data_IF_385877800977
#
_entry.id   IF_385877800977
#
_cell.length_a   1.000
_cell.length_b   1.000
_cell.length_c   1.000
_cell.angle_alpha   90.00
_cell.angle_beta   90.00
_cell.angle_gamma   90.00
#
_symmetry.space_group_name_H-M   'P 1'
#
loop_
_entity.id
_entity.type
_entity.pdbx_description
1 polymer ?
#
# COMPACT_ATOMS: atom_id res chain seq x y z
N UNK A 1 50.38 -3.19 19.07
CA UNK A 1 50.53 -3.35 17.67
C UNK A 1 49.46 -3.43 17.26
N UNK A 2 47.96 -3.36 18.54
CA UNK A 2 46.40 -3.70 17.77
C UNK A 2 45.42 -2.41 17.93
N UNK A 3 45.41 -1.79 19.16
CA UNK A 3 44.45 -0.83 19.43
C UNK A 3 45.52 0.69 19.24
N UNK A 4 44.38 1.61 19.17
CA UNK A 4 44.85 2.97 19.21
C UNK A 4 45.50 2.86 20.84
N UNK A 5 46.28 4.30 21.15
CA UNK A 5 46.46 4.64 22.46
C UNK A 5 45.18 4.72 23.45
N UNK A 6 44.44 5.27 22.87
CA UNK A 6 43.69 6.08 24.00
C UNK A 6 42.44 5.12 24.11
N UNK A 7 42.42 3.88 23.31
CA UNK A 7 41.97 3.00 23.83
C UNK A 7 42.50 2.02 24.70
N UNK A 8 43.68 1.91 24.56
CA UNK A 8 44.85 0.94 25.21
C UNK A 8 44.69 1.24 26.27
N UNK A 9 44.36 3.13 26.68
CA UNK A 9 44.27 3.52 28.22
C UNK A 9 43.40 2.30 29.31
N UNK A 10 42.34 1.40 28.46
CA UNK A 10 41.66 1.32 28.89
C UNK A 10 42.29 -0.05 29.39
N UNK A 11 43.07 -0.34 28.46
CA UNK A 11 43.32 -1.61 29.19
C UNK A 11 44.42 -1.95 30.27
N UNK A 12 45.09 -0.84 30.52
CA UNK A 12 45.88 -0.57 31.66
C UNK A 12 45.18 -1.23 33.14
N UNK A 13 44.15 -1.20 33.56
CA UNK A 13 43.08 -1.57 34.40
C UNK A 13 43.24 -3.46 34.48
N UNK A 14 43.34 -3.43 33.54
CA UNK A 14 43.78 -5.65 33.48
C UNK A 14 44.70 -5.74 32.83
N UNK A 15 46.09 -5.10 32.29
CA UNK A 15 47.26 -5.96 32.42
C UNK A 15 48.44 -4.47 33.09
N UNK A 16 48.96 -4.89 33.92
CA UNK A 16 50.55 -4.68 33.90
C UNK A 16 51.67 -3.94 33.05
N UNK A 17 51.80 -3.40 32.97
CA UNK A 17 53.10 -2.22 31.75
C UNK A 17 52.90 -2.52 30.60
N UNK A 18 51.59 -2.56 29.94
CA UNK A 18 50.82 -2.32 28.32
C UNK A 18 51.71 -1.56 27.61
N UNK A 19 52.38 -1.79 26.09
CA UNK A 19 53.13 -0.48 25.99
C UNK A 19 52.17 -0.25 24.21
N UNK A 20 52.56 0.90 23.77
CA UNK A 20 51.48 0.75 22.45
C UNK A 20 53.17 0.78 21.57
N UNK A 21 53.19 -0.12 20.37
CA UNK A 21 54.02 -0.67 19.59
C UNK A 21 53.91 0.97 17.96
N UNK A 22 54.84 1.17 17.54
CA UNK A 22 55.20 2.56 17.22
C UNK A 22 53.87 2.56 15.70
N UNK A 23 53.83 1.27 15.35
CA UNK A 23 52.42 1.12 14.16
C UNK A 23 51.43 1.49 14.25
N UNK A 24 50.77 1.42 16.07
CA UNK A 24 49.41 1.74 15.95
C UNK A 24 49.26 3.34 16.48
N UNK A 25 50.28 4.06 16.32
CA UNK A 25 50.36 5.87 16.33
C UNK A 25 50.25 5.96 14.78
N UNK A 26 50.86 5.21 13.46
CA UNK A 26 51.25 5.51 11.83
C UNK A 26 49.59 4.88 11.04
N UNK A 27 49.55 3.33 11.85
CA UNK A 27 48.13 2.63 10.84
C UNK A 27 46.78 2.86 11.61
N UNK A 28 46.35 3.69 12.36
CA UNK A 28 45.39 3.06 12.98
C UNK A 28 44.95 4.51 12.62
N UNK A 29 43.97 5.13 11.39
CA UNK A 29 43.54 6.85 11.19
C UNK A 29 42.75 7.12 12.59
N UNK A 30 42.79 8.22 12.40
CA UNK A 30 41.38 8.95 13.19
C UNK A 30 39.68 8.08 12.63
N UNK A 31 38.73 8.12 12.90
CA UNK A 31 37.47 8.49 12.82
C UNK A 31 36.91 9.31 12.11
N UNK A 32 36.30 9.07 10.72
CA UNK A 32 35.76 10.43 10.54
C UNK A 32 33.86 10.63 10.80
N UNK A 33 33.47 12.05 11.26
CA UNK A 33 32.07 12.19 11.55
C UNK A 33 32.38 11.77 12.85
N UNK A 34 33.29 11.69 13.80
CA UNK A 34 33.29 11.84 15.55
C UNK A 34 35.11 12.84 15.67
N UNK A 35 34.43 13.36 17.08
CA UNK A 35 35.43 13.72 17.75
C UNK A 35 36.50 13.30 18.07
N UNK A 36 36.28 11.79 18.70
CA UNK A 36 37.07 11.00 19.58
C UNK A 36 36.99 9.90 18.72
N UNK A 37 38.18 8.83 18.96
CA UNK A 37 38.20 7.39 18.67
C UNK A 37 37.82 6.63 19.55
N UNK A 38 37.50 7.20 21.06
CA UNK A 38 37.05 6.53 22.66
C UNK A 38 35.81 7.18 23.00
N UNK A 39 34.95 6.66 23.13
CA UNK A 39 33.65 7.69 23.94
C UNK A 39 32.86 6.70 24.46
N UNK A 40 32.25 7.34 25.19
CA UNK A 40 31.14 6.17 26.57
C UNK A 40 30.25 7.14 26.46
N UNK A 41 29.36 6.92 25.99
CA UNK A 41 27.66 7.59 26.34
C UNK A 41 27.11 6.82 27.05
N UNK A 42 27.04 7.43 28.41
CA UNK A 42 26.05 7.58 29.68
C UNK A 42 25.13 7.97 29.49
N UNK A 43 23.57 6.61 30.02
CA UNK A 43 22.58 7.09 30.14
C UNK A 43 21.95 6.50 31.33
N UNK A 44 21.03 6.70 32.02
CA UNK A 44 19.80 5.81 32.85
C UNK A 44 18.97 5.05 32.21
N UNK A 45 18.83 5.07 31.21
CA UNK A 45 17.60 4.42 30.47
C UNK A 45 17.59 2.50 31.04
N UNK A 46 16.02 2.32 31.99
CA UNK A 46 16.21 1.18 32.31
C UNK A 46 16.20 -0.08 31.22
N UNK A 47 16.48 -1.17 31.73
CA UNK A 47 16.91 -2.73 31.40
C UNK A 47 15.43 -3.38 31.18
N UNK A 48 15.57 -4.36 30.30
CA UNK A 48 13.96 -4.70 30.19
C UNK A 48 14.48 -6.56 30.32
N UNK A 49 13.24 -7.19 30.94
CA UNK A 49 14.07 -8.83 30.95
C UNK A 49 12.92 -9.07 30.01
N UNK A 50 13.34 -10.58 29.58
CA UNK A 50 12.61 -10.87 28.08
C UNK A 50 11.90 -12.09 29.24
N UNK A 51 10.53 -12.38 29.04
CA UNK A 51 10.05 -13.44 29.69
C UNK A 51 9.91 -14.72 29.58
N UNK A 52 11.78 -15.21 28.25
CA UNK A 52 11.46 -16.71 27.69
C UNK A 52 12.86 -16.51 28.19
N UNK A 53 13.69 -17.35 28.93
CA UNK A 53 15.29 -17.00 29.16
C UNK A 53 15.61 -15.66 30.26
N UNK A 54 16.94 -16.04 30.94
CA UNK A 54 17.86 -14.95 31.74
C UNK A 54 18.37 -14.20 31.04
N UNK A 55 17.73 -13.77 30.03
CA UNK A 55 18.65 -12.64 29.17
C UNK A 55 18.25 -10.88 29.71
N UNK A 56 19.00 -10.26 29.10
CA UNK A 56 18.57 -9.00 29.36
C UNK A 56 18.84 -8.42 27.74
N UNK A 57 17.88 -7.10 27.74
CA UNK A 57 17.90 -6.62 26.66
C UNK A 57 17.93 -4.93 26.88
N UNK A 58 18.16 -3.76 26.43
CA UNK A 58 17.93 -2.41 26.50
C UNK A 58 17.61 -1.61 25.15
N UNK A 59 16.50 -1.21 24.92
CA UNK A 59 15.87 -0.83 23.94
C UNK A 59 16.57 0.42 23.69
N UNK A 60 16.59 1.51 24.83
CA UNK A 60 17.72 2.83 23.97
C UNK A 60 19.40 2.48 23.75
N UNK A 61 19.80 1.95 24.11
CA UNK A 61 20.78 1.20 23.80
C UNK A 61 21.41 0.53 22.14
N UNK A 62 19.73 0.13 22.23
CA UNK A 62 19.67 -0.93 20.59
C UNK A 62 19.98 0.35 19.78
N UNK A 63 18.40 1.24 19.82
CA UNK A 63 18.45 2.21 19.13
C UNK A 63 19.35 3.45 18.92
N UNK A 64 20.02 3.31 20.20
CA UNK A 64 21.20 4.31 19.52
C UNK A 64 22.19 3.79 19.06
N UNK A 65 22.88 2.46 19.18
CA UNK A 65 24.16 1.98 18.18
C UNK A 65 23.70 1.50 17.12
N UNK A 66 22.18 1.09 16.83
CA UNK A 66 21.93 1.49 15.23
C UNK A 66 22.11 2.14 14.52
N UNK A 67 21.49 3.36 15.01
CA UNK A 67 21.59 4.80 14.82
C UNK A 67 23.51 4.91 14.14
N UNK A 68 23.92 5.05 15.17
CA UNK A 68 25.56 5.23 15.23
C UNK A 68 26.24 4.71 14.42
N UNK A 69 25.72 3.11 13.97
CA UNK A 69 25.90 2.35 12.89
C UNK A 69 25.46 2.67 11.56
N UNK A 70 24.45 3.07 11.37
CA UNK A 70 23.82 3.52 9.94
C UNK A 70 25.06 5.50 9.88
N UNK A 71 24.82 5.82 10.76
CA UNK A 71 25.45 7.28 10.93
C UNK A 71 27.06 7.13 10.07
N UNK A 72 27.66 6.15 10.88
CA UNK A 72 29.30 5.63 9.97
C UNK A 72 29.18 5.00 8.85
N UNK A 73 28.50 4.45 8.41
CA UNK A 73 28.30 3.85 7.14
C UNK A 73 28.24 5.12 6.26
N UNK A 74 27.17 6.14 6.65
CA UNK A 74 27.43 7.58 5.74
C UNK A 74 27.99 8.28 5.84
N UNK A 75 29.31 8.19 6.52
CA UNK A 75 30.32 8.61 6.66
C UNK A 75 31.50 7.38 5.73
N UNK A 76 30.92 6.71 4.83
CA UNK A 76 31.76 6.13 3.96
C UNK A 76 32.41 4.44 4.67
N UNK A 77 32.41 4.29 6.03
CA UNK A 77 32.69 3.09 6.37
C UNK A 77 31.98 1.96 5.78
N UNK A 78 33.05 0.89 5.93
CA UNK A 78 32.00 -0.18 4.90
C UNK A 78 31.55 -1.08 6.66
N UNK A 79 30.87 -1.78 5.78
CA UNK A 79 29.96 -2.81 6.97
C UNK A 79 31.52 -3.56 7.54
N UNK A 80 31.66 -4.49 6.99
CA UNK A 80 33.29 -5.56 7.70
C UNK A 80 33.77 -5.05 8.47
N UNK A 81 33.70 -3.45 8.55
CA UNK A 81 34.74 -2.19 9.40
C UNK A 81 34.10 -2.66 10.52
N UNK A 82 32.60 -2.57 10.96
CA UNK A 82 32.34 -1.89 12.15
C UNK A 82 31.55 -3.48 12.73
N UNK A 83 32.03 -3.73 13.89
CA UNK A 83 31.07 -4.91 14.56
C UNK A 83 30.60 -3.92 16.00
N UNK A 84 29.07 -4.66 16.17
CA UNK A 84 28.61 -4.30 17.03
C UNK A 84 28.79 -5.44 18.30
N UNK A 85 29.13 -5.29 19.09
CA UNK A 85 29.32 -5.79 20.25
C UNK A 85 28.30 -5.85 21.17
N UNK A 86 27.56 -7.03 21.77
CA UNK A 86 26.70 -7.09 23.02
C UNK A 86 27.20 -7.67 23.77
N UNK A 87 27.08 -7.74 25.18
CA UNK A 87 27.08 -8.16 26.86
C UNK A 87 26.16 -9.93 26.41
N UNK A 88 24.65 -9.34 26.08
CA UNK A 88 23.49 -10.41 26.16
C UNK A 88 22.97 -10.86 24.95
N UNK A 89 22.31 -12.19 24.92
CA UNK A 89 22.04 -12.32 23.84
C UNK A 89 20.56 -12.13 23.57
N UNK A 90 20.22 -11.51 24.10
CA UNK A 90 18.86 -11.13 24.38
C UNK A 90 18.81 -9.31 23.52
N UNK A 91 19.72 -8.78 23.76
CA UNK A 91 19.87 -7.49 23.40
C UNK A 91 20.11 -7.95 21.35
N UNK A 92 21.54 -8.80 21.65
CA UNK A 92 21.61 -9.61 19.56
C UNK A 92 20.83 -9.74 19.30
N UNK A 93 19.52 -10.64 19.77
CA UNK A 93 18.10 -10.62 19.12
C UNK A 93 17.61 -9.61 19.12
N UNK A 94 17.47 -8.45 19.70
CA UNK A 94 16.47 -7.15 19.92
C UNK A 94 17.48 -6.19 18.45
N UNK A 95 18.58 -6.12 19.00
CA UNK A 95 19.44 -5.40 17.53
C UNK A 95 18.56 -5.30 16.24
N UNK A 96 19.37 -7.30 15.96
CA UNK A 96 18.72 -8.31 15.10
C UNK A 96 17.50 -7.93 14.29
N UNK A 97 16.59 -7.94 15.11
CA UNK A 97 15.20 -7.79 15.23
C UNK A 97 14.86 -6.11 14.20
N UNK A 98 15.10 -5.18 15.09
CA UNK A 98 15.36 -3.68 14.99
C UNK A 98 15.67 -3.70 13.87
N UNK A 99 16.79 -4.06 13.27
CA UNK A 99 17.63 -3.33 11.56
C UNK A 99 16.75 -4.27 10.78
N UNK A 100 16.19 -5.40 10.82
CA UNK A 100 15.14 -6.24 9.79
C UNK A 100 13.71 -5.33 9.77
N UNK A 101 13.41 -4.83 10.62
CA UNK A 101 12.02 -4.25 10.88
C UNK A 101 12.10 -2.28 10.52
N UNK A 102 13.57 -2.42 10.47
CA UNK A 102 13.48 -0.83 10.23
C UNK A 102 13.76 -0.20 9.17
N UNK A 103 14.20 1.25 8.64
CA UNK A 103 14.36 1.98 7.93
C UNK A 103 15.60 1.79 7.01
N UNK A 104 16.62 1.08 8.34
CA UNK A 104 18.02 1.13 7.88
C UNK A 104 18.05 -0.64 7.34
N UNK A 105 17.22 -1.24 7.54
CA UNK A 105 17.26 -2.73 6.92
C UNK A 105 18.45 -2.73 5.67
N UNK A 106 18.36 -1.79 4.39
CA UNK A 106 19.34 -1.91 3.60
C UNK A 106 20.41 -1.70 3.52
N UNK A 107 20.57 -0.73 4.45
CA UNK A 107 21.83 -0.15 4.88
C UNK A 107 22.77 -0.77 5.53
N UNK A 108 21.87 -1.49 6.72
CA UNK A 108 23.07 -2.22 7.83
C UNK A 108 22.63 -4.04 8.00
N UNK A 109 22.05 -4.44 6.36
CA UNK A 109 22.12 -5.78 6.20
C UNK A 109 23.15 -6.42 6.34
N UNK A 110 23.16 -7.33 7.13
CA UNK A 110 24.66 -8.16 7.05
C UNK A 110 25.42 -7.97 8.17
N UNK A 111 25.25 -6.28 8.86
CA UNK A 111 26.35 -5.70 9.48
C UNK A 111 26.17 -6.87 10.81
N UNK A 112 27.48 -7.08 11.38
CA UNK A 112 28.50 -8.12 12.06
C UNK A 112 28.33 -7.81 13.94
N UNK A 113 27.12 -8.51 14.40
CA UNK A 113 26.74 -8.34 15.72
C UNK A 113 26.64 -9.51 16.36
N UNK A 114 27.77 -9.18 16.87
CA UNK A 114 28.17 -10.76 18.27
C UNK A 114 27.84 -10.39 19.57
N UNK A 115 28.19 -11.46 20.52
CA UNK A 115 28.05 -11.56 21.63
C UNK A 115 29.41 -11.76 22.45
N UNK A 116 29.92 -10.98 23.26
CA UNK A 116 31.19 -10.88 23.85
C UNK A 116 32.00 -12.25 23.88
N UNK A 117 31.36 -13.04 24.90
CA UNK A 117 31.66 -15.30 25.17
C UNK A 117 32.23 -15.60 23.85
N UNK A 118 31.15 -15.47 22.49
CA UNK A 118 31.78 -15.54 20.70
C UNK A 118 32.37 -14.99 20.13
N UNK A 119 33.14 -13.80 20.74
CA UNK A 119 34.20 -12.71 19.74
C UNK A 119 35.72 -12.90 20.45
N UNK A 120 35.98 -13.93 20.95
CA UNK A 120 37.39 -14.29 21.29
C UNK A 120 38.50 -14.49 20.21
N UNK A 121 39.39 -13.63 20.11
CA UNK A 121 40.41 -13.86 19.58
C UNK A 121 39.79 -13.16 17.79
N UNK A 122 38.56 -12.47 17.93
CA UNK A 122 38.68 -11.42 16.66
C UNK A 122 38.70 -10.29 16.91
N UNK A 123 38.87 -9.26 16.02
CA UNK A 123 39.23 -7.82 16.09
C UNK A 123 38.32 -6.87 15.16
N UNK A 124 37.94 -5.78 15.01
CA UNK A 124 37.65 -4.91 14.04
C UNK A 124 38.11 -3.53 13.97
N UNK A 125 38.19 -2.93 13.09
CA UNK A 125 38.42 -1.23 13.32
C UNK A 125 37.23 -0.46 14.12
N UNK A 126 36.11 -0.72 14.14
CA UNK A 126 35.75 0.07 14.90
C UNK A 126 34.54 -0.99 15.61
N UNK A 127 34.50 -0.49 16.90
CA UNK A 127 33.36 -1.52 17.99
C UNK A 127 32.67 -0.63 18.59
N UNK A 128 30.93 -0.90 18.41
CA UNK A 128 29.86 -0.87 19.20
C UNK A 128 29.80 -1.51 20.39
N UNK A 129 29.44 -0.98 21.44
CA UNK A 129 29.36 -1.84 22.94
C UNK A 129 28.39 -1.37 23.38
N UNK A 130 27.55 -2.82 23.35
CA UNK A 130 26.14 -2.61 24.09
C UNK A 130 25.98 -2.65 25.58
N UNK A 131 26.29 -2.70 26.51
CA UNK A 131 26.38 -2.76 28.29
C UNK A 131 25.29 -3.27 28.64
N UNK A 132 24.13 -3.15 28.30
CA UNK A 132 22.56 -3.20 28.66
C UNK A 132 21.78 -3.06 30.11
N UNK A 133 22.99 -3.33 31.36
CA UNK A 133 22.62 -3.27 32.04
C UNK A 133 22.35 -1.88 33.01
N UNK A 134 21.14 -1.84 33.19
CA UNK A 134 20.59 -0.19 34.21
C UNK A 134 19.21 -0.55 34.80
N UNK A 135 19.66 -1.18 35.83
CA UNK A 135 18.73 -1.61 37.07
C UNK A 135 18.47 -1.55 38.34
N UNK A 136 18.15 -0.27 38.97
CA UNK A 136 18.63 -0.03 40.52
C UNK A 136 17.71 -0.91 41.56
N UNK A 137 16.95 -2.11 40.68
CA UNK A 137 16.20 -2.68 41.61
C UNK A 137 16.76 -3.87 42.04
N UNK A 138 17.53 -4.27 41.16
CA UNK A 138 18.25 -5.66 41.48
C UNK A 138 19.99 -5.61 41.88
N UNK A 139 20.55 -4.37 41.83
CA UNK A 139 21.80 -3.90 42.56
C UNK A 139 22.41 -4.84 41.89
N UNK A 140 22.76 -5.89 40.73
CA UNK A 140 23.25 -6.62 40.77
C UNK A 140 23.26 -6.16 38.67
N UNK A 141 25.32 -6.38 38.58
CA UNK A 141 25.69 -5.69 37.00
C UNK A 141 25.97 -7.42 36.31
N UNK A 142 25.38 -8.43 37.07
CA UNK A 142 25.69 -9.67 36.31
C UNK A 142 26.80 -9.63 35.53
N UNK A 143 26.85 -10.63 34.50
CA UNK A 143 28.14 -10.67 33.26
C UNK A 143 29.17 -9.74 33.74
N UNK A 144 28.67 -8.04 33.62
CA UNK A 144 29.85 -6.85 33.81
C UNK A 144 30.54 -6.90 34.96
N UNK A 145 30.96 -8.03 35.94
CA UNK A 145 31.46 -7.57 36.84
C UNK A 145 32.72 -8.99 36.77
N UNK A 146 32.65 -9.52 35.42
CA UNK A 146 33.64 -10.55 35.48
C UNK A 146 34.52 -10.43 33.96
N UNK A 147 35.85 -9.79 35.37
CA UNK A 147 36.63 -9.37 34.24
C UNK A 147 37.68 -9.06 33.25
N UNK A 148 37.52 -10.72 33.04
CA UNK A 148 37.67 -11.33 31.50
C UNK A 148 37.49 -11.20 30.57
N UNK A 149 35.89 -11.16 30.49
CA UNK A 149 34.59 -10.60 29.69
C UNK A 149 34.44 -8.94 29.27
N UNK A 150 34.65 -8.46 30.25
CA UNK A 150 35.03 -6.91 30.16
C UNK A 150 36.54 -6.86 29.48
N UNK A 151 37.08 -7.11 29.98
CA UNK A 151 38.84 -7.18 29.30
C UNK A 151 38.65 -7.48 27.63
N UNK A 152 38.05 -8.48 27.43
CA UNK A 152 37.86 -9.05 26.33
C UNK A 152 36.82 -8.08 25.21
N UNK A 153 35.81 -7.65 25.77
CA UNK A 153 35.06 -6.65 25.07
C UNK A 153 35.83 -5.29 24.72
N UNK A 154 36.73 -4.57 25.68
CA UNK A 154 37.05 -3.35 25.51
C UNK A 154 38.32 -3.59 24.78
N UNK A 155 38.99 -4.68 24.40
CA UNK A 155 39.88 -4.94 23.81
C UNK A 155 40.11 -5.30 22.17
N UNK A 156 39.05 -5.35 21.59
CA UNK A 156 38.23 -5.85 20.52
C UNK A 156 38.60 -4.32 19.26
N UNK A 157 38.61 -3.19 19.82
CA UNK A 157 38.65 -2.60 18.72
C UNK A 157 40.19 -2.16 18.15
N UNK A 158 40.20 -1.70 17.12
CA UNK A 158 41.75 -1.39 16.30
C UNK A 158 41.69 0.38 16.31
N UNK A 159 40.45 1.35 15.79
CA UNK A 159 40.65 1.92 15.81
C UNK A 159 39.87 2.88 16.41
N UNK A 160 38.72 2.44 16.56
CA UNK A 160 37.28 3.31 17.33
C UNK A 160 36.68 2.16 18.15
N UNK A 161 36.38 2.72 19.83
CA UNK A 161 35.27 1.96 20.41
C UNK A 161 34.63 2.96 20.86
N UNK A 162 33.13 2.90 21.20
CA UNK A 162 31.80 3.79 20.83
C UNK A 162 31.35 2.57 22.06
N UNK A 163 30.92 2.98 23.53
CA UNK A 163 30.27 2.37 24.36
C UNK A 163 29.33 3.17 24.24
N UNK A 164 28.27 2.12 24.75
CA UNK A 164 26.96 2.57 25.30
C UNK A 164 26.13 1.69 26.30
N UNK A 165 26.03 2.59 28.14
CA UNK A 165 25.97 1.86 28.99
C UNK A 165 25.69 3.30 30.07
N UNK A 166 24.87 2.50 31.28
CA UNK A 166 24.65 3.65 32.42
C UNK A 166 26.46 3.39 33.30
N UNK A 167 27.47 4.34 33.00
CA UNK A 167 28.26 3.93 33.27
C UNK A 167 27.80 4.45 34.94
N UNK A 168 27.58 5.50 35.71
CA UNK A 168 27.04 5.83 36.51
C UNK A 168 26.62 4.62 37.50
N UNK A 169 25.60 3.84 37.40
CA UNK A 169 25.32 2.60 37.83
C UNK A 169 26.47 1.46 37.80
N UNK A 170 27.65 1.15 37.09
CA UNK A 170 28.09 0.21 36.75
C UNK A 170 29.31 0.67 37.81
N UNK A 171 30.21 1.88 38.25
CA UNK A 171 30.61 2.43 39.19
C UNK A 171 30.02 2.29 40.60
N UNK A 172 28.95 2.09 40.71
CA UNK A 172 28.37 1.78 41.99
C UNK A 172 28.57 0.58 42.49
N UNK A 173 28.24 -0.39 41.64
CA UNK A 173 28.31 -1.53 41.91
C UNK A 173 30.09 -2.52 41.42
N UNK A 174 30.90 -2.17 41.15
CA UNK A 174 32.28 -2.86 40.86
C UNK A 174 33.38 -1.71 40.45
N UNK A 175 34.62 -1.68 41.78
CA UNK A 175 35.54 -1.31 41.35
C UNK A 175 36.07 -0.94 40.33
N UNK A 176 36.24 -1.94 39.02
CA UNK A 176 36.90 -1.61 37.53
C UNK A 176 36.66 -1.05 37.05
N UNK A 177 35.22 -1.03 37.08
CA UNK A 177 34.32 -0.40 36.63
C UNK A 177 34.34 1.66 37.59
N UNK A 178 34.69 2.09 38.41
CA UNK A 178 35.15 2.99 38.92
C UNK A 178 36.33 3.51 38.19
N UNK A 179 37.58 2.86 38.16
CA UNK A 179 38.54 3.04 38.15
C UNK A 179 38.74 3.39 35.95
N UNK A 180 37.56 2.49 35.28
CA UNK A 180 37.42 2.98 34.04
C UNK A 180 36.59 4.22 33.96
N UNK A 181 35.86 4.65 34.57
CA UNK A 181 35.08 5.51 34.63
C UNK A 181 35.76 6.97 34.77
N UNK A 182 36.75 6.91 35.83
CA UNK A 182 37.96 7.76 36.72
C UNK A 182 38.72 7.72 35.11
N UNK A 183 39.31 6.71 34.47
CA UNK A 183 39.85 6.97 32.98
C UNK A 183 39.08 7.98 32.04
N UNK A 184 38.53 7.47 31.63
CA UNK A 184 37.21 7.92 30.57
C UNK A 184 36.61 9.67 31.04
N UNK A 185 36.67 10.03 32.28
CA UNK A 185 36.58 11.12 32.83
C UNK A 185 37.97 12.49 32.83
N UNK A 186 39.19 11.70 33.01
CA UNK A 186 40.46 12.67 32.64
C UNK A 186 40.49 12.74 31.16
N UNK A 187 40.05 11.89 30.18
CA UNK A 187 39.98 12.14 28.80
C UNK A 187 39.17 12.70 28.09
N UNK A 188 38.03 13.21 28.87
CA UNK A 188 36.81 13.53 28.44
C UNK A 188 36.16 12.99 27.50
N UNK A 189 36.01 11.64 27.58
CA UNK A 189 35.64 10.55 26.83
C UNK A 189 34.43 9.97 27.23
N UNK A 190 33.30 10.42 27.85
CA UNK A 190 32.24 10.22 28.55
C UNK A 190 31.72 11.72 28.64
N UNK A 191 30.34 11.57 28.33
CA UNK A 191 28.88 12.24 28.32
C UNK A 191 27.77 11.53 27.95
N UNK A 192 26.83 12.07 28.37
CA UNK A 192 25.00 11.95 27.89
C UNK A 192 24.86 11.17 26.63
N UNK A 193 26.20 12.11 25.54
CA UNK A 193 25.75 12.21 23.84
C UNK A 193 27.29 12.28 23.59
N UNK A 194 27.50 11.64 22.04
CA UNK A 194 28.52 11.61 21.49
C UNK A 194 28.69 12.79 20.50
N UNK A 195 29.65 13.19 20.74
CA UNK A 195 30.07 14.61 20.10
C UNK A 195 30.85 14.28 18.69
N UNK A 196 29.43 14.32 17.20
CA UNK A 196 29.93 14.62 16.07
C UNK A 196 30.30 15.22 15.17
N UNK A 197 31.18 15.24 14.48
CA UNK A 197 31.67 16.65 13.57
C UNK A 197 31.48 16.14 11.75
N UNK A 198 31.29 17.71 11.33
CA UNK A 198 31.15 17.80 9.59
C UNK A 198 32.96 17.30 9.24
N UNK A 199 33.30 16.66 8.50
CA UNK A 199 34.45 16.69 7.76
C UNK A 199 34.46 18.21 7.15
N UNK A 200 33.24 18.66 5.78
CA UNK A 200 32.89 19.76 5.09
C UNK A 200 32.72 21.12 5.73
N UNK A 201 32.45 20.83 7.00
CA UNK A 201 32.10 22.39 7.34
C UNK A 201 32.22 22.17 9.24
N UNK A 202 33.85 22.48 9.45
CA UNK A 202 34.35 22.21 10.61
C UNK A 202 33.35 23.60 11.97
N UNK A 203 33.33 24.37 11.22
CA UNK A 203 32.06 25.30 12.56
C UNK A 203 31.59 24.56 13.29
N UNK A 204 30.57 23.72 12.40
CA UNK A 204 29.04 22.53 12.39
C UNK A 204 29.88 22.34 13.93
N UNK A 205 31.33 21.82 14.28
CA UNK A 205 31.71 21.04 15.47
C UNK A 205 31.11 21.11 16.81
N UNK A 206 29.98 21.44 17.15
CA UNK A 206 29.44 21.34 18.33
C UNK A 206 28.28 20.42 18.67
N UNK A 207 28.10 19.63 17.58
CA UNK A 207 26.88 18.63 17.98
C UNK A 207 27.18 17.78 18.69
N UNK A 208 26.31 17.10 19.44
CA UNK A 208 26.37 15.93 19.59
C UNK A 208 25.00 15.74 20.58
N UNK A 209 24.94 14.39 19.56
CA UNK A 209 24.15 13.22 19.61
C UNK A 209 23.65 12.61 21.05
N UNK A 210 23.05 13.10 21.39
CA UNK A 210 22.38 12.50 22.98
C UNK A 210 21.29 10.97 23.28
N UNK A 211 20.08 11.24 21.73
CA UNK A 211 19.36 10.60 21.71
C UNK A 211 19.85 10.12 20.42
N UNK A 212 18.88 8.95 20.10
CA UNK A 212 18.83 7.91 19.00
C UNK A 212 18.44 9.21 17.79
N UNK A 213 17.75 9.67 18.18
CA UNK A 213 16.49 11.08 17.61
C UNK A 213 17.64 11.70 16.66
N UNK A 214 18.57 12.12 17.43
CA UNK A 214 19.30 12.87 17.41
C UNK A 214 20.98 12.45 15.60
N UNK A 215 20.71 11.57 15.75
CA UNK A 215 21.24 10.98 14.09
C UNK A 215 20.48 11.44 12.83
N UNK A 216 19.11 11.65 13.17
CA UNK A 216 18.31 12.14 11.81
C UNK A 216 18.72 13.95 11.53
N UNK A 217 18.97 14.52 12.32
CA UNK A 217 19.91 16.05 12.28
C UNK A 217 21.37 15.61 11.23
N UNK A 218 21.96 14.18 11.14
CA UNK A 218 22.63 13.77 10.00
C UNK A 218 21.98 13.46 8.58
N UNK A 219 21.12 13.59 8.15
CA UNK A 219 20.65 12.91 7.55
C UNK A 219 21.63 12.13 6.15
N UNK A 220 22.15 12.74 5.62
CA UNK A 220 23.65 12.70 4.94
C UNK A 220 24.90 11.55 5.59
N UNK A 221 25.22 11.99 6.45
CA UNK A 221 25.97 11.59 7.19
C UNK A 221 27.07 12.66 7.75
N UNK A 222 26.46 14.00 6.59
CA UNK A 222 27.39 15.32 7.06
C UNK A 222 25.96 16.06 7.72
N UNK A 223 26.59 17.06 7.97
CA UNK A 223 25.52 18.78 8.43
C UNK A 223 24.45 18.98 8.11
N UNK A 224 23.15 19.53 8.35
CA UNK A 224 22.34 20.02 7.43
C UNK A 224 22.44 20.96 7.06
N UNK A 225 23.81 21.73 6.63
CA UNK A 225 23.85 22.48 5.30
C UNK A 225 23.68 22.03 4.02
N UNK A 226 23.31 22.70 3.01
CA UNK A 226 23.06 21.86 1.91
C UNK A 226 24.58 21.64 1.11
N UNK A 227 25.14 20.21 0.26
CA UNK A 227 26.16 20.39 -0.26
C UNK A 227 26.52 21.25 -1.00
N UNK A 228 25.68 21.76 -2.34
CA UNK A 228 26.04 22.98 -2.84
C UNK A 228 27.07 22.37 -4.04
N UNK A 229 27.60 21.29 -3.99
CA UNK A 229 28.76 20.94 -4.90
C UNK A 229 28.32 21.03 -6.71
N UNK A 230 28.72 21.04 -7.74
CA UNK A 230 28.30 20.68 -9.03
C UNK A 230 28.51 19.12 -9.53
N UNK A 231 27.13 18.76 -9.28
CA UNK A 231 27.30 17.49 -10.55
C UNK A 231 28.06 17.49 -11.60
N UNK A 232 28.08 16.17 -12.34
CA UNK A 232 29.10 16.02 -13.51
C UNK A 232 27.88 16.92 -14.38
N UNK A 233 26.60 17.14 -14.90
CA UNK A 233 25.89 17.84 -15.16
C UNK A 233 25.53 19.40 -15.20
N UNK A 234 26.92 19.37 -14.33
CA UNK A 234 26.84 21.28 -14.44
C UNK A 234 25.93 21.95 -12.89
N UNK A 235 24.56 20.82 -12.17
CA UNK A 235 23.64 21.17 -11.86
C UNK A 235 23.90 21.15 -10.50
N UNK A 236 23.62 21.74 -9.25
CA UNK A 236 24.18 21.71 -7.59
C UNK A 236 24.05 20.46 -7.46
N UNK A 237 24.25 19.67 -6.70
CA UNK A 237 23.97 18.86 -5.64
C UNK A 237 22.64 18.69 -4.50
N UNK A 238 21.70 18.76 -5.01
CA UNK A 238 20.76 18.54 -3.88
C UNK A 238 20.32 17.90 -2.77
N UNK A 239 21.55 17.14 -1.85
CA UNK A 239 21.53 16.77 -1.00
C UNK A 239 22.32 17.66 0.04
N UNK A 240 21.76 16.65 1.55
CA UNK A 240 22.59 17.52 2.48
C UNK A 240 24.02 17.50 2.49
N UNK A 241 24.83 18.04 3.24
CA UNK A 241 26.01 17.67 3.45
C UNK A 241 26.45 15.61 3.62
N UNK A 242 27.08 15.80 2.84
CA UNK A 242 27.61 13.93 2.60
C UNK A 242 29.38 13.89 2.21
N UNK A 243 29.55 12.37 2.73
CA UNK A 243 30.76 12.43 2.29
C UNK A 243 31.40 10.70 0.85
N UNK A 244 30.20 10.85 0.77
CA UNK A 244 30.16 10.06 -0.26
C UNK A 244 30.84 10.84 -2.12
N UNK A 245 31.01 10.21 -3.28
CA UNK A 245 31.13 10.70 -4.82
C UNK A 245 29.50 11.50 -4.45
N UNK A 246 29.81 12.40 -5.44
CA UNK A 246 28.62 12.78 -6.30
C UNK A 246 28.01 11.99 -7.51
N UNK A 247 28.96 11.06 -8.02
CA UNK A 247 28.53 10.14 -9.00
C UNK A 247 27.58 9.12 -8.45
N UNK A 248 27.16 9.08 -7.19
CA UNK A 248 26.43 8.29 -7.00
C UNK A 248 25.10 9.07 -6.57
N UNK A 249 25.21 10.35 -6.57
CA UNK A 249 23.66 11.44 -6.60
C UNK A 249 23.24 12.08 -8.12
N UNK A 250 21.87 11.07 -7.77
CA UNK A 250 21.05 11.35 -9.32
C UNK A 250 20.30 12.84 -9.13
N UNK A 251 20.73 14.02 -10.14
CA UNK A 251 20.34 14.89 -10.37
C UNK A 251 18.66 14.77 -10.61
N UNK A 252 17.91 15.87 -9.55
CA UNK A 252 16.35 15.26 -9.58
C UNK A 252 16.04 16.94 -10.71
N UNK A 253 17.20 17.66 -11.08
CA UNK A 253 16.89 18.91 -11.85
C UNK A 253 16.18 18.75 -13.37
N UNK A 254 15.30 19.63 -13.35
CA UNK A 254 14.91 19.34 -15.30
C UNK A 254 16.17 20.17 -16.22
N UNK A 255 16.70 18.84 -16.99
CA UNK A 255 17.63 18.85 -18.14
C UNK A 255 17.46 20.39 -18.90
N UNK A 256 17.80 21.47 -18.79
CA UNK A 256 17.88 22.71 -19.67
C UNK A 256 18.78 22.93 -20.70
N UNK A 257 19.42 21.90 -21.26
CA UNK A 257 20.29 21.51 -22.36
C UNK A 257 19.68 21.71 -23.84
N UNK A 258 20.55 22.56 -24.16
CA UNK A 258 20.12 22.57 -26.04
C UNK A 258 19.85 21.08 -26.99
N UNK A 259 18.79 20.80 -27.44
CA UNK A 259 19.24 19.28 -27.53
C UNK A 259 19.40 19.62 -29.59
N UNK A 260 20.47 18.49 -30.26
CA UNK A 260 21.18 18.59 -30.73
C UNK A 260 20.50 18.60 -32.39
N UNK A 261 19.36 17.78 -32.37
CA UNK A 261 18.55 17.34 -33.22
C UNK A 261 17.24 18.54 -33.69
N UNK A 262 17.12 19.27 -32.98
CA UNK A 262 15.84 20.26 -32.89
C UNK A 262 16.38 21.97 -32.22
N UNK A 263 15.64 22.60 -32.37
CA UNK A 263 15.72 24.38 -31.92
C UNK A 263 14.93 24.24 -29.99
N UNK A 264 14.90 23.00 -29.59
CA UNK A 264 14.21 22.59 -28.54
C UNK A 264 15.29 22.28 -27.29
N UNK A 265 14.45 22.77 -26.15
CA UNK A 265 15.10 22.58 -24.53
C UNK A 265 15.02 21.24 -23.66
N UNK A 266 15.42 20.65 -23.63
CA UNK A 266 15.45 19.13 -22.87
C UNK A 266 14.31 19.30 -21.94
N UNK A 267 13.29 18.32 -21.40
CA UNK A 267 12.54 18.61 -20.21
C UNK A 267 12.54 17.90 -19.56
N UNK A 268 13.49 16.12 -19.73
CA UNK A 268 13.70 15.29 -18.64
C UNK A 268 14.45 15.44 -17.34
N UNK A 269 14.40 14.65 -16.45
CA UNK A 269 15.28 14.99 -15.13
C UNK A 269 16.44 14.84 -15.67
N UNK A 270 17.55 15.02 -15.02
CA UNK A 270 18.73 15.07 -15.37
C UNK A 270 19.36 13.66 -14.94
N UNK A 271 18.98 13.02 -14.04
CA UNK A 271 19.31 12.01 -13.71
C UNK A 271 18.77 10.16 -15.05
N UNK A 272 17.68 10.94 -15.35
CA UNK A 272 17.81 10.05 -16.21
C UNK A 272 18.34 9.72 -17.99
N UNK A 273 18.92 10.92 -17.67
CA UNK A 273 19.17 11.22 -19.53
C UNK A 273 20.95 10.50 -19.20
N UNK A 274 20.96 9.22 -19.62
CA UNK A 274 22.39 8.24 -20.42
C UNK A 274 22.64 9.41 -21.58
N UNK A 275 23.76 9.64 -21.60
CA UNK A 275 24.03 9.98 -22.82
C UNK A 275 23.67 10.41 -24.34
N UNK A 276 22.37 9.32 -24.40
CA UNK A 276 21.92 8.78 -25.62
C UNK A 276 19.97 9.36 -24.99
N UNK A 277 19.47 8.97 -24.02
CA UNK A 277 18.47 9.42 -23.82
C UNK A 277 17.85 10.64 -23.49
N UNK A 278 19.06 11.80 -23.61
CA UNK A 278 18.84 13.26 -23.81
C UNK A 278 18.34 13.81 -24.88
N UNK A 279 17.90 12.90 -26.33
CA UNK A 279 18.15 13.44 -27.81
C UNK A 279 17.19 12.97 -28.47
N UNK A 280 15.77 12.55 -27.99
CA UNK A 280 14.33 12.62 -28.07
C UNK A 280 13.81 13.70 -27.62
N UNK A 281 13.48 14.92 -28.57
CA UNK A 281 12.73 16.06 -28.25
C UNK A 281 11.14 15.68 -28.11
N UNK A 282 10.54 15.94 -27.08
CA UNK A 282 8.80 15.33 -26.65
C UNK A 282 7.75 16.61 -27.17
N UNK A 283 8.44 17.84 -27.27
CA UNK A 283 7.71 19.17 -27.66
C UNK A 283 6.82 18.24 -28.84
N UNK A 284 5.69 18.58 -28.85
CA UNK A 284 4.65 18.26 -29.97
C UNK A 284 4.89 19.07 -31.19
N UNK A 285 5.17 18.81 -32.07
CA UNK A 285 5.34 19.80 -33.66
C UNK A 285 4.10 18.91 -34.49
N UNK A 286 3.60 19.62 -35.43
CA UNK A 286 3.24 19.20 -36.82
C UNK A 286 4.59 18.41 -37.79
N UNK A 287 4.09 17.95 -38.12
CA UNK A 287 4.75 16.94 -39.08
C UNK A 287 3.73 16.47 -40.09
N UNK A 288 4.12 16.53 -41.53
CA UNK A 288 3.73 15.58 -42.71
C UNK A 288 4.40 14.70 -43.09
N UNK A 289 3.32 13.80 -43.20
CA UNK A 289 4.47 12.05 -43.27
C UNK A 289 4.40 11.99 -44.74
N UNK A 290 5.60 11.86 -45.28
CA UNK A 290 5.58 11.70 -46.91
C UNK A 290 4.90 10.55 -47.29
N UNK A 291 4.87 9.41 -47.10
CA UNK A 291 3.96 8.40 -47.59
C UNK A 291 2.49 8.66 -47.41
N UNK A 292 1.59 9.25 -46.85
CA UNK A 292 0.75 9.35 -46.97
C UNK A 292 0.10 11.04 -46.88
N UNK A 293 0.80 11.78 -46.54
CA UNK A 293 1.03 13.13 -46.79
C UNK A 293 -0.34 14.07 -46.20
N UNK A 294 -0.61 13.65 -44.69
CA UNK A 294 -0.88 13.53 -43.70
C UNK A 294 -0.12 14.57 -42.56
N UNK A 295 -0.92 15.63 -42.31
CA UNK A 295 0.28 16.58 -41.19
C UNK A 295 -0.53 15.96 -39.97
N UNK A 296 0.37 15.37 -39.04
CA UNK A 296 -0.11 15.04 -37.49
C UNK A 296 0.83 15.88 -36.59
N UNK A 297 -0.08 16.01 -35.14
CA UNK A 297 0.74 16.34 -34.19
C UNK A 297 1.72 15.58 -33.22
N UNK A 298 2.95 15.80 -33.41
CA UNK A 298 3.56 14.57 -32.90
C UNK A 298 4.93 15.23 -32.29
N UNK A 299 5.54 14.21 -31.58
CA UNK A 299 6.85 14.57 -30.30
C UNK A 299 8.09 14.97 -31.77
N UNK A 300 8.72 16.01 -31.68
CA UNK A 300 9.84 16.57 -32.21
C UNK A 300 10.87 15.29 -32.67
N UNK A 301 11.31 14.59 -31.82
CA UNK A 301 12.67 13.98 -31.78
C UNK A 301 11.84 12.29 -32.44
N UNK A 302 10.47 12.38 -32.81
CA UNK A 302 10.27 10.45 -33.65
C UNK A 302 10.30 11.03 -35.07
N UNK A 303 10.40 10.14 -35.56
CA UNK A 303 10.50 9.69 -37.31
C UNK A 303 8.67 10.40 -37.52
N UNK A 304 8.59 10.62 -38.32
CA UNK A 304 6.97 11.29 -39.23
C UNK A 304 7.08 9.65 -40.18
N UNK A 305 6.89 8.30 -39.99
CA UNK A 305 6.53 7.17 -40.63
C UNK A 305 5.15 7.16 -40.72
N UNK A 306 4.57 6.24 -41.72
CA UNK A 306 3.36 5.74 -42.25
C UNK A 306 2.92 4.87 -40.70
N UNK A 307 3.66 4.11 -40.46
CA UNK A 307 3.37 3.10 -38.87
C UNK A 307 2.51 3.70 -38.07
N UNK A 308 3.15 5.20 -37.81
CA UNK A 308 2.74 6.38 -36.73
C UNK A 308 1.85 6.87 -37.30
N UNK A 309 1.16 6.85 -38.52
CA UNK A 309 0.04 7.92 -38.94
C UNK A 309 -1.16 7.69 -37.85
N UNK A 310 -1.55 8.88 -36.88
CA UNK A 310 -2.62 8.71 -36.33
C UNK A 310 -4.01 9.42 -37.10
N UNK A 311 -3.97 10.09 -38.54
CA UNK A 311 -4.97 10.98 -39.41
C UNK A 311 -5.76 9.83 -39.17
N UNK A 312 -7.30 10.62 -39.18
CA UNK A 312 -8.12 9.21 -39.62
C UNK A 312 -8.73 9.42 -40.95
N UNK A 313 -8.53 8.37 -41.45
CA UNK A 313 -8.91 7.89 -42.90
C UNK A 313 -10.48 7.12 -42.76
N UNK A 314 -11.37 7.23 -43.97
CA UNK A 314 -12.47 6.45 -43.75
C UNK A 314 -11.99 5.05 -45.12
N UNK A 315 -12.36 3.92 -43.99
CA UNK A 315 -12.10 2.77 -45.12
C UNK A 315 -13.06 1.71 -44.91
N UNK A 316 -13.57 1.37 -45.71
CA UNK A 316 -14.78 0.75 -46.46
C UNK A 316 -14.63 -0.75 -45.75
N UNK A 317 -15.15 -1.09 -44.72
CA UNK A 317 -14.43 -2.73 -44.26
C UNK A 317 -15.90 -4.09 -44.98
N UNK A 318 -15.31 -5.29 -44.85
CA UNK A 318 -15.84 -6.15 -45.47
C UNK A 318 -17.94 -6.28 -45.75
N UNK A 319 -17.95 -5.83 -44.20
CA UNK A 319 -19.70 -5.40 -44.48
C UNK A 319 -20.25 -4.45 -44.57
N UNK A 320 -19.30 -3.70 -45.75
CA UNK A 320 -19.71 -2.43 -46.72
C UNK A 320 -19.89 -1.03 -46.16
N UNK A 321 -19.81 -0.97 -44.94
CA UNK A 321 -19.58 0.26 -43.95
C UNK A 321 -18.02 0.88 -44.11
N UNK A 322 -18.46 2.22 -43.99
CA UNK A 322 -17.61 2.86 -43.82
C UNK A 322 -17.49 3.70 -42.26
N UNK A 323 -15.89 3.10 -42.32
CA UNK A 323 -14.94 3.36 -40.60
C UNK A 323 -14.37 3.72 -40.75
N UNK A 324 -13.96 4.76 -39.89
CA UNK A 324 -13.15 5.77 -39.69
C UNK A 324 -11.99 5.27 -39.13
N UNK A 325 -10.41 4.67 -39.51
CA UNK A 325 -9.52 4.60 -38.68
C UNK A 325 -8.44 5.40 -39.06
N UNK A 326 -7.65 5.24 -38.41
CA UNK A 326 -6.13 5.62 -38.56
C UNK A 326 -5.56 5.33 -39.41
N UNK A 327 -4.92 6.13 -40.54
CA UNK A 327 -3.54 5.72 -41.74
C UNK A 327 -3.19 4.45 -41.44
N UNK A 328 -2.20 4.60 -40.34
CA UNK A 328 -1.66 3.86 -39.94
C UNK A 328 -1.99 2.19 -39.85
N UNK A 329 -3.66 1.84 -39.36
CA UNK A 329 -4.05 0.74 -39.19
C UNK A 329 -4.38 0.29 -40.73
N UNK A 330 -4.50 1.28 -41.72
CA UNK A 330 -4.82 0.77 -43.07
C UNK A 330 -3.48 0.89 -43.57
N UNK A 331 -2.63 1.10 -43.43
CA UNK A 331 -1.10 0.89 -44.11
C UNK A 331 -0.72 -0.74 -43.03
N UNK A 332 -1.08 -0.36 -42.41
CA UNK A 332 -0.32 -2.46 -41.37
C UNK A 332 -1.47 -3.34 -41.87
N UNK A 333 -2.19 -3.01 -42.28
CA UNK A 333 -3.32 -3.95 -42.76
C UNK A 333 -4.42 -4.81 -41.23
N UNK A 334 -3.88 -3.96 -40.82
CA UNK A 334 -4.62 -4.37 -38.87
C UNK A 334 -6.18 -4.06 -39.13
N UNK A 335 -6.87 -3.67 -40.19
CA UNK A 335 -8.48 -3.35 -40.54
C UNK A 335 -9.29 -4.47 -39.56
N UNK A 336 -8.68 -5.58 -39.80
CA UNK A 336 -9.58 -6.93 -39.30
C UNK A 336 -9.48 -6.85 -37.97
N UNK A 337 -8.58 -6.27 -37.29
CA UNK A 337 -8.74 -5.79 -35.48
C UNK A 337 -9.73 -5.09 -34.89
N UNK A 338 -10.57 -4.22 -36.19
CA UNK A 338 -11.42 -2.77 -35.84
C UNK A 338 -12.76 -3.65 -35.91
N UNK A 339 -13.42 -3.79 -34.83
CA UNK A 339 -15.00 -3.84 -35.00
C UNK A 339 -15.85 -2.72 -35.28
N UNK A 340 -16.42 -3.02 -36.46
CA UNK A 340 -17.72 -2.40 -36.67
C UNK A 340 -18.91 -1.85 -36.44
N UNK A 341 -19.06 -0.81 -35.73
CA UNK A 341 -19.75 -0.39 -35.01
C UNK A 341 -21.04 0.02 -35.15
N UNK A 342 -20.92 0.43 -36.31
CA UNK A 342 -22.50 0.97 -37.69
C UNK A 342 -23.62 -0.17 -36.48
N UNK A 343 -24.83 0.43 -36.29
CA UNK A 343 -26.02 -0.14 -35.91
C UNK A 343 -26.72 -1.67 -37.09
N UNK A 344 -26.94 -2.99 -36.57
CA UNK A 344 -26.88 -3.50 -37.65
C UNK A 344 -28.65 -3.82 -38.71
N UNK A 345 -29.89 -2.79 -37.85
CA UNK A 345 -30.64 -2.60 -38.04
C UNK A 345 -31.49 -3.74 -38.98
N UNK A 346 -31.33 -4.88 -39.17
CA UNK A 346 -32.17 -6.08 -39.43
C UNK A 346 -33.60 -6.31 -38.42
N UNK A 347 -34.08 -6.90 -38.77
CA UNK A 347 -35.67 -7.34 -38.38
C UNK A 347 -35.23 -8.77 -37.81
N UNK A 348 -35.44 -8.95 -36.70
CA UNK A 348 -35.52 -10.03 -36.35
C UNK A 348 -37.13 -11.37 -36.75
N UNK A 349 -36.43 -12.62 -36.37
CA UNK A 349 -37.61 -13.25 -36.43
C UNK A 349 -39.08 -13.05 -35.37
N UNK A 350 -38.62 -12.54 -34.52
CA UNK A 350 -39.69 -11.78 -33.54
C UNK A 350 -40.20 -10.20 -34.03
N UNK A 351 -39.86 -9.62 -35.32
CA UNK A 351 -40.73 -8.61 -35.81
C UNK A 351 -39.86 -7.68 -35.05
N UNK A 352 -39.29 -7.30 -33.96
CA UNK A 352 -37.89 -6.56 -33.44
C UNK A 352 -36.70 -5.96 -34.13
N UNK A 353 -36.30 -4.90 -33.99
CA UNK A 353 -35.24 -4.37 -34.47
C UNK A 353 -34.05 -4.94 -33.85
N UNK A 354 -32.90 -5.54 -34.50
CA UNK A 354 -31.62 -6.11 -33.62
C UNK A 354 -31.06 -4.54 -33.20
N UNK A 355 -30.99 -4.76 -31.56
CA UNK A 355 -29.76 -3.64 -31.30
C UNK A 355 -28.64 -3.75 -31.16
N UNK A 356 -27.72 -4.90 -31.72
CA UNK A 356 -26.67 -5.03 -31.92
C UNK A 356 -25.93 -3.99 -33.08
N UNK A 357 -24.53 -4.10 -33.18
CA UNK A 357 -23.92 -3.37 -34.17
C UNK A 357 -23.63 -4.74 -35.28
N UNK A 358 -23.06 -4.15 -36.32
CA UNK A 358 -22.53 -5.18 -37.44
C UNK A 358 -21.52 -6.20 -37.14
N UNK A 359 -20.63 -5.23 -36.11
CA UNK A 359 -19.33 -6.66 -35.55
C UNK A 359 -20.45 -7.88 -34.60
N UNK A 360 -21.31 -7.08 -33.64
CA UNK A 360 -22.07 -7.99 -32.74
C UNK A 360 -22.47 -8.81 -33.54
N UNK A 361 -23.50 -8.95 -34.41
CA UNK A 361 -24.30 -9.83 -35.27
C UNK A 361 -23.62 -10.73 -36.25
N UNK A 362 -21.88 -10.67 -36.38
CA UNK A 362 -20.81 -11.16 -37.40
C UNK A 362 -21.64 -10.90 -38.81
N UNK A 363 -21.81 -9.81 -39.32
CA UNK A 363 -22.56 -9.55 -40.67
C UNK A 363 -23.69 -10.25 -40.72
N UNK A 364 -24.66 -10.17 -39.74
CA UNK A 364 -25.56 -10.41 -40.06
C UNK A 364 -25.91 -12.15 -39.81
N UNK A 365 -25.28 -13.00 -39.30
CA UNK A 365 -24.77 -14.47 -39.67
C UNK A 365 -25.73 -14.57 -38.01
N UNK A 366 -25.45 -14.02 -36.48
CA UNK A 366 -25.59 -14.32 -35.69
C UNK A 366 -25.99 -13.43 -34.83
N UNK A 367 -27.40 -12.87 -34.69
CA UNK A 367 -27.73 -11.65 -33.97
C UNK A 367 -28.15 -11.91 -32.95
N UNK A 368 -27.73 -10.51 -31.55
CA UNK A 368 -27.58 -10.81 -30.38
C UNK A 368 -29.40 -11.25 -29.64
N UNK A 369 -29.99 -12.10 -28.73
CA UNK A 369 -31.29 -12.42 -28.55
C UNK A 369 -32.16 -11.12 -28.47
N UNK A 370 -33.43 -10.98 -28.68
CA UNK A 370 -34.15 -10.06 -28.62
C UNK A 370 -34.55 -9.26 -27.10
N UNK A 371 -34.52 -8.33 -26.66
CA UNK A 371 -34.41 -8.05 -25.52
C UNK A 371 -35.39 -7.02 -24.77
N UNK A 372 -36.04 -6.54 -26.26
CA UNK A 372 -37.57 -6.27 -26.10
C UNK A 372 -38.93 -6.90 -25.73
N UNK A 373 -39.65 -6.01 -24.84
CA UNK A 373 -40.94 -6.47 -24.02
C UNK A 373 -41.40 -7.64 -25.68
N UNK A 374 -42.06 -9.06 -25.08
CA UNK A 374 -43.04 -10.01 -26.25
C UNK A 374 -44.24 -9.33 -26.62
N UNK A 375 -44.36 -9.00 -25.45
CA UNK A 375 -46.01 -8.87 -25.97
C UNK A 375 -46.99 -9.78 -26.17
N UNK A 376 -46.53 -10.83 -27.01
CA UNK A 376 -47.22 -12.46 -26.99
C UNK A 376 -48.21 -12.69 -26.17
N UNK A 377 -49.95 -13.18 -26.42
CA UNK A 377 -50.57 -13.36 -25.63
C UNK A 377 -50.56 -14.74 -25.06
N UNK A 378 -50.47 -14.95 -23.68
CA UNK A 378 -50.52 -16.27 -23.08
C UNK A 378 -51.83 -17.00 -22.78
N UNK A 379 -51.84 -18.25 -22.51
CA UNK A 379 -52.98 -18.79 -22.34
C UNK A 379 -53.98 -18.21 -21.82
N UNK A 380 -54.03 -18.10 -20.55
CA UNK A 380 -54.49 -17.25 -19.43
C UNK A 380 -54.67 -15.71 -20.14
N UNK A 381 -54.72 -15.52 -21.21
CA UNK A 381 -55.36 -14.15 -22.20
C UNK A 381 -54.59 -12.83 -21.83
N UNK A 382 -53.44 -12.87 -20.46
CA UNK A 382 -52.38 -11.92 -20.08
C UNK A 382 -51.24 -11.77 -21.25
N UNK A 383 -51.20 -10.82 -21.62
CA UNK A 383 -50.00 -10.05 -22.18
C UNK A 383 -48.57 -10.47 -21.80
N UNK A 384 -47.40 -11.39 -22.75
CA UNK A 384 -45.99 -11.75 -21.95
C UNK A 384 -45.37 -10.26 -21.84
N UNK A 385 -44.54 -9.78 -20.36
CA UNK A 385 -44.13 -9.12 -20.64
C UNK A 385 -42.13 -9.10 -20.66
N UNK A 386 -42.28 -10.74 -20.28
CA UNK A 386 -40.52 -11.02 -20.08
C UNK A 386 -39.91 -10.83 -21.65
N UNK A 387 -38.48 -10.36 -21.51
CA UNK A 387 -37.93 -10.40 -22.51
C UNK A 387 -37.96 -11.13 -23.78
N UNK A 388 -38.28 -11.09 -25.13
CA UNK A 388 -38.82 -11.32 -26.52
C UNK A 388 -37.71 -12.67 -26.98
N UNK A 389 -36.39 -12.93 -26.89
CA UNK A 389 -35.58 -13.87 -26.66
C UNK A 389 -35.73 -15.32 -26.47
N UNK A 390 -36.40 -14.66 -25.17
CA UNK A 390 -36.73 -16.55 -24.86
C UNK A 390 -37.97 -17.15 -24.39
N UNK A 391 -38.25 -18.25 -24.49
CA UNK A 391 -39.34 -18.70 -24.15
C UNK A 391 -40.17 -17.91 -23.10
N UNK A 392 -41.27 -17.39 -23.39
CA UNK A 392 -42.28 -17.12 -22.24
C UNK A 392 -42.55 -17.80 -21.39
N UNK A 393 -42.43 -17.12 -20.03
CA UNK A 393 -42.50 -17.73 -18.70
C UNK A 393 -44.02 -17.46 -18.45
N UNK A 394 -44.04 -18.52 -17.11
CA UNK A 394 -45.41 -18.59 -16.77
C UNK A 394 -46.25 -16.73 -16.52
N UNK A 395 -47.64 -16.63 -16.20
CA UNK A 395 -47.96 -15.69 -16.06
C UNK A 395 -47.42 -14.88 -14.74
N UNK A 396 -46.87 -13.69 -14.85
CA UNK A 396 -46.36 -13.24 -13.39
C UNK A 396 -47.71 -12.39 -12.68
N UNK A 397 -48.91 -12.25 -13.34
CA UNK A 397 -50.14 -11.56 -13.19
C UNK A 397 -50.89 -12.18 -11.66
N UNK A 398 -51.26 -11.15 -11.41
CA UNK A 398 -51.68 -11.63 -10.18
C UNK A 398 -53.26 -12.74 -10.60
N UNK A 399 -53.67 -13.48 -9.65
CA UNK A 399 -55.16 -13.68 -10.00
C UNK A 399 -56.23 -12.96 -9.52
N UNK A 400 -57.37 -13.08 -10.66
CA UNK A 400 -58.08 -12.43 -10.21
C UNK A 400 -59.31 -12.83 -9.45
N UNK A 401 -59.15 -14.10 -9.20
CA UNK A 401 -60.49 -14.62 -8.03
C UNK A 401 -60.00 -13.70 -6.75
N UNK A 402 -61.21 -13.11 -6.39
CA UNK A 402 -61.49 -12.63 -5.48
C UNK A 402 -62.80 -13.46 -4.60
N UNK A 403 -62.92 -13.16 -3.28
CA UNK A 403 -63.84 -13.22 -2.44
C UNK A 403 -64.16 -12.18 -2.01
N UNK A 404 -65.24 -12.31 -0.74
CA UNK A 404 -65.75 -10.67 -0.19
C UNK A 404 -64.84 -10.47 1.37
N UNK A 405 -63.87 -11.98 1.31
CA UNK A 405 -62.94 -11.96 2.66
C UNK A 405 -61.57 -11.46 2.37
N UNK A 406 -61.35 -11.91 0.76
CA UNK A 406 -59.88 -11.71 0.76
C UNK A 406 -59.46 -11.97 -0.75
N UNK A 407 -58.65 -11.52 -1.70
CA UNK A 407 -58.11 -11.64 -2.75
C UNK A 407 -57.16 -12.87 -2.81
N UNK A 408 -56.99 -13.50 -4.21
CA UNK A 408 -56.15 -14.60 -3.98
C UNK A 408 -54.22 -13.70 -4.55
N UNK A 409 -53.57 -14.43 -3.49
CA UNK A 409 -52.44 -13.84 -3.54
C UNK A 409 -51.15 -14.25 -4.67
N UNK A 410 -51.67 -15.67 -4.72
CA UNK A 410 -51.52 -16.44 -5.65
C UNK A 410 -51.29 -15.59 -7.41
N UNK A 411 -50.26 -15.82 -8.16
CA UNK A 411 -50.11 -15.93 -9.21
C UNK A 411 -51.03 -16.51 -10.54
N UNK A 412 -51.39 -15.91 -11.76
CA UNK A 412 -52.11 -16.24 -12.91
C UNK A 412 -51.69 -17.54 -13.31
N UNK A 413 -52.53 -18.78 -13.36
CA UNK A 413 -52.35 -20.16 -13.66
C UNK A 413 -51.53 -20.92 -12.70
N UNK A 414 -51.94 -20.32 -11.35
CA UNK A 414 -51.74 -21.66 -9.83
C UNK A 414 -52.74 -21.43 -9.16
N UNK A 415 -53.54 -23.21 -9.11
CA UNK A 415 -54.76 -23.31 -8.51
C UNK A 415 -54.83 -22.88 -7.23
N UNK A 416 -55.74 -21.91 -7.05
CA UNK A 416 -56.14 -21.23 -5.82
C UNK A 416 -57.38 -22.06 -5.00
N UNK A 417 -56.60 -21.74 -3.67
CA UNK A 417 -57.08 -22.36 -2.22
C UNK A 417 -58.81 -21.96 -1.63
N UNK A 418 -59.59 -22.79 -1.86
CA UNK A 418 -60.92 -22.22 -1.18
C UNK A 418 -60.77 -21.72 0.19
N UNK A 419 -61.59 -20.85 -0.28
CA UNK A 419 -62.11 -19.14 1.53
C UNK A 419 -62.56 -20.40 2.19
N UNK A 420 -62.10 -20.94 3.25
CA UNK A 420 -62.66 -21.62 4.43
C UNK A 420 -63.21 -20.52 5.69
N UNK A 421 -63.58 -18.73 5.58
CA UNK A 421 -64.23 -18.35 6.21
C UNK A 421 -65.65 -18.42 5.91
N UNK A 422 -66.62 -18.38 7.23
CA UNK A 422 -67.85 -18.47 6.97
C UNK A 422 -68.58 -17.71 5.60
N UNK A 423 -69.66 -17.86 5.02
CA UNK A 423 -69.72 -16.78 4.41
C UNK A 423 -70.54 -15.88 5.11
N UNK A 424 -70.54 -14.57 4.95
CA UNK A 424 -71.10 -13.24 5.56
C UNK A 424 -72.27 -12.69 5.05
N UNK A 425 -73.01 -13.65 4.13
CA UNK A 425 -74.12 -13.69 3.27
C UNK A 425 -75.30 -13.69 4.28
N UNK A 426 -75.67 -12.28 5.55
CA UNK A 426 -76.44 -12.76 6.22
C UNK A 426 -77.36 -11.43 6.14
N UNK A 427 -78.88 -11.09 6.76
CA UNK A 427 -79.24 -10.19 7.30
C UNK A 427 -79.80 -10.78 8.74
N UNK A 428 -80.79 -9.70 9.57
CA UNK A 428 -81.13 -9.32 10.66
C UNK A 428 -82.38 -10.84 10.85
N UNK A 429 -82.72 -11.57 9.88
CA UNK A 429 -83.47 -12.72 9.98
C UNK A 429 -83.41 -13.82 9.59
N UNK A 430 -81.86 -13.92 8.79
CA UNK A 430 -81.64 -15.55 8.08
C UNK A 430 -79.89 -15.03 7.86
N UNK A 431 -79.04 -16.02 8.09
CA UNK A 431 -77.54 -15.97 7.64
C UNK A 431 -77.59 -17.56 7.11
N UNK A 432 -76.49 -17.30 6.13
CA UNK A 432 -75.77 -18.49 5.24
C UNK A 432 -74.69 -19.32 6.85
N UNK A 433 -75.24 -20.45 6.77
CA UNK A 433 -74.24 -21.25 7.31
C UNK A 433 -73.44 -21.93 6.80
N UNK A 434 -72.75 -22.06 5.75
CA UNK A 434 -71.79 -22.66 4.69
C UNK A 434 -70.77 -21.59 4.62
N UNK A 435 -69.33 -22.20 4.16
CA UNK A 435 -68.06 -21.70 4.10
C UNK A 435 -67.99 -20.96 2.68
N UNK A 436 -67.46 -19.66 2.65
CA UNK A 436 -67.41 -18.85 1.64
C UNK A 436 -67.30 -19.53 0.18
N UNK A 437 -66.82 -20.59 0.19
CA UNK A 437 -66.00 -21.32 -1.22
C UNK A 437 -67.25 -22.31 -1.34
N UNK A 438 -68.24 -22.12 -0.66
CA UNK A 438 -69.05 -23.41 -0.95
C UNK A 438 -70.37 -22.43 -1.05
N UNK A 439 -71.36 -23.09 -2.49
CA UNK A 439 -72.58 -22.61 -2.83
C UNK A 439 -73.62 -22.02 -1.59
N UNK A 440 -73.87 -20.80 -1.53
CA UNK A 440 -74.62 -20.24 -0.27
C UNK A 440 -75.98 -20.80 0.01
N UNK A 441 -75.97 -21.43 0.87
CA UNK A 441 -77.71 -21.72 1.22
C UNK A 441 -78.76 -21.10 1.46
N UNK A 442 -78.48 -19.78 1.77
CA UNK A 442 -79.19 -18.58 2.03
C UNK A 442 -80.20 -18.03 1.24
N UNK A 443 -81.66 -18.48 1.60
CA UNK A 443 -82.97 -18.11 0.46
C UNK A 443 -83.14 -16.65 1.05
N UNK A 444 -83.16 -15.72 -0.15
CA UNK A 444 -84.05 -14.46 -0.60
C UNK A 444 -84.21 -14.12 0.59
N UNK A 445 -84.49 -12.82 1.35
CA UNK A 445 -85.24 -12.32 2.64
C UNK A 445 -86.30 -12.01 2.30
N UNK A 446 -87.66 -12.79 2.82
CA UNK A 446 -88.72 -12.19 2.86
C UNK A 446 -89.43 -10.53 3.85
N UNK A 447 -88.95 -10.43 4.79
CA UNK A 447 -88.87 -9.37 5.90
C UNK A 447 -88.63 -8.16 4.74
N UNK A 448 -89.41 -7.09 5.01
CA UNK A 448 -89.27 -5.82 4.83
C UNK A 448 -87.87 -5.33 4.78
N UNK A 449 -87.43 -4.15 4.50
CA UNK A 449 -85.56 -3.61 4.95
C UNK A 449 -85.79 -2.41 5.86
N UNK A 450 -85.36 -2.23 6.90
CA UNK A 450 -85.62 -1.04 7.86
C UNK A 450 -84.44 -0.06 7.71
N UNK A 451 -83.28 -0.32 6.40
CA UNK A 451 -82.26 0.54 6.49
C UNK A 451 -83.16 1.84 5.27
N UNK A 452 -82.52 3.13 5.73
CA UNK A 452 -82.79 4.23 4.76
C UNK A 452 -81.50 4.41 4.10
N UNK A 453 -81.93 4.58 2.56
CA UNK A 453 -80.77 5.11 1.77
C UNK A 453 -80.04 6.40 1.66
N UNK A 454 -78.73 5.67 1.98
CA UNK A 454 -78.33 7.07 2.76
C UNK A 454 -77.71 8.66 1.93
N UNK A 455 -78.49 8.21 0.40
CA UNK A 455 -78.70 9.69 -0.09
C UNK A 455 -79.15 10.65 -0.29
N UNK A 456 -80.78 9.69 0.06
CA UNK A 456 -82.01 10.38 -0.13
C UNK A 456 -82.92 10.11 0.86
N UNK A 457 -82.69 9.33 2.18
CA UNK A 457 -83.11 9.45 3.77
C UNK A 457 -84.54 8.30 3.39
N UNK A 458 -84.64 7.90 2.49
CA UNK A 458 -86.35 7.50 2.23
C UNK A 458 -86.14 5.48 2.47
N UNK A 459 -87.14 4.77 2.86
CA UNK A 459 -86.90 3.64 3.36
C UNK A 459 -86.44 2.70 2.53
N UNK A 460 -86.10 1.39 2.55
CA UNK A 460 -85.99 0.90 1.16
C UNK A 460 -86.40 -0.21 0.60
N UNK A 461 -87.43 -0.07 -0.51
CA UNK A 461 -87.97 -0.85 -0.73
C UNK A 461 -87.95 -1.69 -1.82
N UNK A 462 -86.86 -2.60 -1.48
CA UNK A 462 -86.18 -3.74 -1.71
C UNK A 462 -86.74 -4.77 -0.72
N UNK A 463 -87.16 -5.85 -1.49
CA UNK A 463 -87.49 -7.48 -0.97
C UNK A 463 -85.77 -7.90 -1.52
N UNK A 464 -84.69 -7.76 -0.54
CA UNK A 464 -83.50 -9.05 -0.76
C UNK A 464 -83.48 -9.92 -1.52
N UNK A 465 -83.82 -9.62 -2.80
CA UNK A 465 -83.20 -10.92 -3.96
C UNK A 465 -81.33 -10.84 -4.05
N UNK A 466 -80.54 -10.53 -3.41
CA UNK A 466 -79.47 -11.37 -3.46
C UNK A 466 -78.69 -12.16 -4.85
N UNK A 467 -78.86 -12.21 -5.50
CA UNK A 467 -78.13 -13.00 -6.46
C UNK A 467 -76.69 -12.74 -6.06
N UNK A 468 -76.48 -14.23 -5.29
CA UNK A 468 -75.05 -14.67 -5.18
C UNK A 468 -74.40 -14.69 -6.03
N UNK A 469 -73.66 -13.95 -6.68
CA UNK A 469 -72.27 -14.10 -7.88
C UNK A 469 -71.51 -14.93 -7.16
N UNK A 470 -71.58 -16.52 -7.00
CA UNK A 470 -70.97 -17.67 -6.62
C UNK A 470 -70.61 -17.70 -8.11
N UNK A 471 -69.72 -16.65 -8.95
CA UNK A 471 -69.03 -17.23 -9.82
C UNK A 471 -67.57 -17.99 -9.40
N UNK A 472 -67.71 -19.43 -8.87
CA UNK A 472 -67.21 -20.01 -8.65
C UNK A 472 -66.81 -20.86 -10.64
N UNK A 473 -66.40 -19.78 -11.09
CA UNK A 473 -65.46 -20.21 -12.26
C UNK A 473 -64.40 -21.36 -11.87
N UNK A 474 -65.03 -22.75 -11.78
CA UNK A 474 -64.60 -23.79 -12.22
C UNK A 474 -63.52 -23.71 -13.40
N UNK A 475 -62.55 -23.46 -14.03
CA UNK A 475 -61.18 -23.59 -14.56
C UNK A 475 -60.49 -24.74 -14.06
N UNK A 476 -61.23 -25.93 -14.33
CA UNK A 476 -60.42 -27.12 -13.89
C UNK A 476 -59.82 -27.16 -15.81
N UNK A 477 -58.81 -27.69 -16.44
CA UNK A 477 -57.67 -27.70 -16.80
C UNK A 477 -56.75 -26.64 -17.06
#
# INVERSE_FOLDING_TARGET
HRMRPEICQLMLHFYDNLQNHESVLTERPAIIGVKQNLYFVNHSHPEEALVEGNSKQNKFEAEYIIALAHFLIKQGYEKSQITILVMYLGQRALISRMIKTSLYSKTLKDIRINVTDSFQGEENDIILLSLVRSNNQTNTIGFLKIHNRICVALSRARCAMYIVGNLNFLMKHEDMWRQIGTTLSKENAVATGLPLCCIQHPDDGNFIADTPASFSKRPEGGCEKLCGSRLSCGHSCPKFCHNYSHDRVQCSKICNESLPNCQHRCQNLCHFATPNDHRICQERVEKTIQSCNHTISMACGIEPTSDRCTYMVPVRFPCDHLVNVTCATRTLGSIDKVPCREPCQDILLCTHRCAGTCSDCKTGQLHLPCEEQCGRQLLCTHLCHAPCGRNCPSCSSKCETVCIHSKCPLNCGEPCSPCHEPCTNACQHTACSLLCSEPCDRKPCQHPCLKKIPKCDHPCKKKHTFLSIALITKRKY
#
